data_IF_101395333748
#
_entry.id   IF_101395333748
#
_cell.length_a   1.000
_cell.length_b   1.000
_cell.length_c   1.000
_cell.angle_alpha   90.00
_cell.angle_beta   90.00
_cell.angle_gamma   90.00
#
_symmetry.space_group_name_H-M   'P 1'
#
loop_
_entity.id
_entity.type
_entity.pdbx_description
1 polymer ?
#
# COMPACT_ATOMS: atom_id res chain seq x y z
N UNK A 1 -3.53 29.92 33.25
CA UNK A 1 -4.46 28.67 33.86
C UNK A 1 -3.56 27.27 32.29
N UNK A 2 -2.43 26.72 32.61
CA UNK A 2 -1.83 25.75 31.83
C UNK A 2 -2.54 24.56 31.01
N UNK A 3 -2.71 24.35 29.88
CA UNK A 3 -2.52 23.22 28.82
C UNK A 3 -2.40 22.65 28.91
N UNK A 4 -1.82 21.77 30.14
CA UNK A 4 -1.26 20.62 30.05
C UNK A 4 -1.99 19.45 31.10
N UNK A 5 -2.52 18.28 29.89
CA UNK A 5 -2.73 17.13 30.07
C UNK A 5 -4.07 16.42 29.41
N UNK A 6 -3.18 16.01 28.38
CA UNK A 6 -3.48 14.51 27.67
C UNK A 6 -4.22 13.09 28.68
N UNK A 7 -5.34 13.35 28.94
CA UNK A 7 -6.17 11.74 28.96
C UNK A 7 -7.33 11.93 28.64
N UNK A 8 -7.51 11.30 27.40
CA UNK A 8 -8.81 10.14 27.62
C UNK A 8 -8.69 9.28 26.43
N UNK A 9 -7.61 7.64 27.10
CA UNK A 9 -7.83 6.64 26.16
C UNK A 9 -9.24 6.27 25.75
N UNK A 10 -9.63 6.27 24.66
CA UNK A 10 -10.47 5.57 24.23
C UNK A 10 -10.57 3.85 24.40
N UNK A 11 -10.51 3.31 25.02
CA UNK A 11 -10.95 1.85 25.40
C UNK A 11 -11.31 1.04 24.02
N UNK A 12 -10.50 0.37 23.57
CA UNK A 12 -10.88 -1.25 22.93
C UNK A 12 -9.93 -2.38 22.87
N UNK A 13 -9.91 -2.45 24.44
CA UNK A 13 -9.02 -3.94 24.79
C UNK A 13 -9.94 -5.28 24.88
N UNK A 14 -10.72 -5.30 24.24
CA UNK A 14 -12.00 -6.39 24.42
C UNK A 14 -12.22 -6.87 22.49
N UNK A 15 -11.12 -6.78 21.73
CA UNK A 15 -11.07 -7.33 20.61
C UNK A 15 -9.84 -8.38 20.30
N UNK A 16 -8.72 -8.28 20.79
CA UNK A 16 -7.50 -8.99 20.93
C UNK A 16 -7.78 -10.62 20.75
N UNK A 17 -8.66 -11.34 21.04
CA UNK A 17 -9.01 -12.51 21.43
C UNK A 17 -9.56 -13.19 20.11
N UNK A 18 -9.13 -12.48 19.36
CA UNK A 18 -10.06 -13.59 18.00
C UNK A 18 -9.50 -13.16 16.14
N UNK A 19 -8.59 -12.44 16.26
CA UNK A 19 -7.32 -12.13 15.12
C UNK A 19 -6.57 -13.48 14.56
N UNK A 20 -7.52 -14.19 14.31
CA UNK A 20 -7.01 -14.94 13.25
C UNK A 20 -5.27 -14.08 12.75
N UNK A 21 -4.57 -15.02 12.35
CA UNK A 21 -3.07 -14.46 11.67
C UNK A 21 -3.29 -13.83 10.33
N UNK A 22 -3.64 -12.45 10.49
CA UNK A 22 -3.98 -11.82 8.61
C UNK A 22 -3.67 -12.32 7.94
N UNK A 23 -2.37 -13.34 8.20
CA UNK A 23 -1.68 -13.95 6.83
C UNK A 23 -2.45 -14.82 5.96
N UNK A 24 -3.88 -15.33 6.11
CA UNK A 24 -4.92 -16.32 5.70
C UNK A 24 -5.52 -14.97 5.07
N UNK A 25 -6.02 -14.19 4.65
CA UNK A 25 -6.52 -12.95 3.95
C UNK A 25 -5.64 -12.12 2.97
N UNK A 26 -4.32 -11.96 3.28
CA UNK A 26 -3.51 -10.80 2.34
C UNK A 26 -2.72 -12.10 1.51
N UNK A 27 -3.21 -13.17 1.34
CA UNK A 27 -2.86 -13.88 0.25
C UNK A 27 -3.11 -13.76 -1.16
N UNK A 28 -4.20 -12.91 -1.16
CA UNK A 28 -4.86 -12.36 -2.38
C UNK A 28 -4.91 -10.79 -2.81
N UNK A 29 -3.83 -9.83 -2.30
CA UNK A 29 -3.63 -8.44 -2.33
C UNK A 29 -1.87 -8.57 -2.90
N UNK A 30 -1.62 -8.39 -4.35
CA UNK A 30 -0.41 -9.02 -4.54
C UNK A 30 0.47 -7.43 -4.01
N UNK A 31 2.11 -7.65 -3.80
CA UNK A 31 2.68 -6.59 -3.72
C UNK A 31 3.24 -6.34 -4.73
N UNK A 32 3.73 -4.56 -4.92
CA UNK A 32 4.78 -4.66 -6.14
C UNK A 32 6.03 -3.88 -5.51
N UNK A 33 6.99 -4.17 -5.49
CA UNK A 33 8.63 -3.55 -5.45
C UNK A 33 8.23 -2.54 -6.77
N UNK A 34 8.90 -1.52 -6.31
CA UNK A 34 9.14 -0.43 -6.54
C UNK A 34 10.48 0.28 -6.25
N UNK A 35 11.34 1.29 -7.26
CA UNK A 35 12.19 1.48 -6.70
C UNK A 35 12.36 2.83 -6.83
N UNK A 36 13.52 3.32 -5.87
CA UNK A 36 13.63 4.69 -5.49
C UNK A 36 12.97 5.41 -6.03
N UNK A 37 13.23 5.03 -7.27
CA UNK A 37 12.40 7.07 -8.54
C UNK A 37 11.20 6.10 -8.95
N UNK A 38 10.64 5.20 -8.98
CA UNK A 38 8.93 4.68 -9.05
C UNK A 38 8.39 5.19 -7.93
N UNK A 39 8.95 4.75 -6.70
CA UNK A 39 8.30 5.16 -5.04
C UNK A 39 8.16 7.05 -5.35
N UNK A 40 8.91 7.58 -5.66
CA UNK A 40 8.56 9.04 -5.61
C UNK A 40 7.68 9.46 -6.81
N UNK A 41 7.68 8.80 -7.89
CA UNK A 41 6.41 9.48 -8.97
C UNK A 41 5.59 8.87 -8.19
N UNK A 42 5.05 7.56 -7.57
CA UNK A 42 4.04 7.26 -7.12
C UNK A 42 3.10 7.45 -5.81
N UNK A 43 4.26 8.70 -5.36
CA UNK A 43 4.20 8.76 -3.81
C UNK A 43 3.99 10.66 -4.12
N UNK A 44 4.28 10.90 -5.29
CA UNK A 44 3.42 12.19 -6.11
C UNK A 44 1.72 12.04 -6.42
N UNK A 45 1.42 10.46 -6.37
CA UNK A 45 -0.10 10.02 -6.93
C UNK A 45 0.20 10.13 -8.30
N UNK A 46 0.96 10.12 -9.10
CA UNK A 46 1.52 10.13 -10.91
C UNK A 46 1.21 8.80 -11.22
N UNK A 47 0.46 8.65 -12.12
CA UNK A 47 0.33 6.83 -12.68
C UNK A 47 1.45 6.37 -13.58
N UNK A 48 1.86 5.42 -13.18
CA UNK A 48 3.13 4.80 -13.97
C UNK A 48 2.92 3.43 -14.81
N UNK A 49 3.26 3.76 -16.31
CA UNK A 49 3.02 2.75 -17.25
C UNK A 49 3.10 1.28 -16.41
N UNK A 50 2.54 0.54 -17.18
CA UNK A 50 2.69 -0.75 -16.37
C UNK A 50 4.06 -1.56 -16.87
N UNK A 51 4.43 -1.10 -18.26
CA UNK A 51 5.48 -1.68 -19.26
C UNK A 51 7.13 -0.65 -18.52
N UNK A 52 6.63 -0.03 -18.10
CA UNK A 52 7.40 0.20 -16.57
C UNK A 52 8.46 -0.73 -15.58
N UNK A 53 6.61 -1.00 -15.22
CA UNK A 53 6.87 -1.59 -13.48
C UNK A 53 7.09 -3.62 -14.37
N UNK A 54 6.40 -3.64 -15.42
CA UNK A 54 7.06 -4.55 -16.01
C UNK A 54 8.12 -5.96 -16.15
N UNK A 55 9.07 -4.62 -16.02
CA UNK A 55 10.67 -5.21 -15.47
C UNK A 55 10.84 -5.95 -14.25
N UNK A 56 10.00 -5.71 -13.21
CA UNK A 56 9.68 -6.37 -12.13
C UNK A 56 8.78 -7.35 -12.43
N UNK A 57 9.19 -8.94 -12.50
CA UNK A 57 8.44 -9.75 -12.56
C UNK A 57 7.19 -10.00 -11.82
N UNK A 58 7.15 -9.58 -10.85
CA UNK A 58 5.75 -8.83 -9.77
C UNK A 58 4.29 -8.47 -10.32
N UNK A 59 5.37 -7.13 -11.19
CA UNK A 59 4.20 -6.68 -12.03
C UNK A 59 3.19 -7.40 -13.06
N UNK A 60 3.77 -8.36 -13.53
CA UNK A 60 3.54 -9.06 -14.28
C UNK A 60 2.56 -10.07 -13.91
N UNK A 61 2.38 -10.74 -12.48
CA UNK A 61 1.61 -11.37 -11.64
C UNK A 61 0.56 -10.49 -11.72
N UNK A 62 0.05 -9.36 -11.23
CA UNK A 62 -0.96 -8.49 -10.91
C UNK A 62 -1.56 -8.70 -12.16
N UNK A 63 -3.29 -8.71 -12.09
CA UNK A 63 -4.25 -8.47 -12.64
C UNK A 63 -4.64 -7.59 -12.65
N UNK A 64 -5.55 -6.87 -13.86
CA UNK A 64 -5.68 -5.91 -14.24
C UNK A 64 -7.29 -5.49 -13.70
N UNK A 65 -7.51 -4.47 -13.00
CA UNK A 65 -8.46 -3.76 -12.26
C UNK A 65 -8.26 -4.14 -10.60
N UNK A 66 -7.35 -5.18 -10.35
CA UNK A 66 -7.10 -5.97 -9.15
C UNK A 66 -6.09 -5.12 -8.05
N UNK A 67 -7.15 -4.42 -7.03
CA UNK A 67 -5.80 -3.56 -6.48
C UNK A 67 -4.70 -4.02 -5.69
N UNK A 68 -3.70 -3.31 -5.13
CA UNK A 68 -2.56 -3.95 -4.88
C UNK A 68 -1.79 -2.70 -4.35
N UNK A 69 -0.77 -3.02 -3.24
CA UNK A 69 0.37 -1.95 -3.41
C UNK A 69 1.65 -2.23 -3.36
N UNK A 70 1.59 -0.98 -3.32
CA UNK A 70 3.27 -0.81 -3.92
C UNK A 70 4.18 -1.01 -2.57
N UNK A 71 5.59 -1.50 -2.50
CA UNK A 71 7.01 -1.23 -1.44
C UNK A 71 8.11 -0.53 -2.13
N UNK A 72 8.78 0.25 -1.36
CA UNK A 72 9.86 0.46 -1.80
C UNK A 72 11.02 0.53 -0.76
N UNK A 73 11.89 -0.14 -0.64
CA UNK A 73 12.81 -0.43 0.49
C UNK A 73 12.45 -0.80 1.75
N UNK A 74 11.59 -2.16 1.32
CA UNK A 74 10.16 -2.80 2.42
C UNK A 74 9.12 -1.80 3.35
N UNK A 75 9.27 -1.14 2.72
CA UNK A 75 7.92 0.25 2.98
C UNK A 75 6.76 0.27 2.53
N UNK A 76 5.94 0.36 2.27
CA UNK A 76 4.72 0.59 2.03
C UNK A 76 4.68 2.03 1.69
N UNK A 77 4.63 2.09 0.47
CA UNK A 77 4.18 3.53 -0.65
C UNK A 77 3.00 4.18 -0.60
N UNK A 78 2.18 3.03 -1.50
CA UNK A 78 0.82 3.29 -2.07
C UNK A 78 -0.03 2.48 -2.21
N UNK A 79 -1.57 2.31 -2.32
CA UNK A 79 -2.44 1.40 -2.62
C UNK A 79 -2.49 1.63 -4.45
N UNK A 80 -2.33 0.78 -5.23
CA UNK A 80 -2.61 1.36 -6.93
C UNK A 80 -3.35 0.02 -7.60
N UNK A 81 -3.99 0.32 -8.33
CA UNK A 81 -4.65 -0.58 -9.63
C UNK A 81 -4.26 -0.39 -11.44
N UNK A 82 -4.33 -1.50 -11.71
CA UNK A 82 -3.91 -1.32 -13.02
C UNK A 82 -4.95 -1.44 -13.91
N UNK A 83 -5.12 0.41 -14.49
CA UNK A 83 -6.21 0.90 -15.58
C UNK A 83 -5.49 1.38 -16.65
N UNK A 84 -6.14 0.81 -17.94
CA UNK A 84 -5.79 1.15 -19.09
C UNK A 84 -3.90 0.91 -19.35
N UNK A 85 -3.40 -0.31 -19.07
CA UNK A 85 -2.14 0.12 -19.05
C UNK A 85 -1.57 0.18 -18.18
N UNK A 86 -2.18 1.03 -16.82
CA UNK A 86 -0.78 1.98 -16.06
C UNK A 86 -1.30 1.53 -14.58
N UNK A 87 -0.35 1.71 -13.70
CA UNK A 87 -0.12 1.47 -12.66
C UNK A 87 -0.71 3.07 -12.14
N UNK A 88 -1.59 3.04 -11.72
CA UNK A 88 -2.63 4.09 -11.15
C UNK A 88 -3.00 4.37 -9.38
N UNK A 89 -1.96 5.22 -8.86
CA UNK A 89 -2.24 5.05 -7.42
C UNK A 89 -3.42 5.44 -6.86
N UNK A 90 -4.23 5.51 -5.93
CA UNK A 90 -5.55 5.84 -5.06
C UNK A 90 -5.33 6.48 -4.23
N UNK A 91 -4.61 5.86 -3.18
CA UNK A 91 -4.50 6.06 -1.90
C UNK A 91 -2.72 6.08 -1.72
N UNK A 92 -2.13 7.55 -1.55
CA UNK A 92 -0.39 7.59 -1.16
C UNK A 92 -0.43 7.16 0.40
N UNK A 93 0.08 6.39 0.90
CA UNK A 93 0.74 6.35 2.10
C UNK A 93 1.89 6.96 2.77
N UNK A 94 1.14 8.22 3.87
CA UNK A 94 2.83 8.59 4.03
C UNK A 94 2.98 8.23 5.24
N UNK A 95 3.64 6.92 5.06
CA UNK A 95 4.65 6.57 6.70
C UNK A 95 5.77 7.04 7.01
#
# INVERSE_FOLDING_TARGET
>A
ISLDQLKVLGHKEAAASKLLPVETVLDDIPALVLTEEEAKIVKNGIAIPLIQLAKSKQALTIEVATPFYTICQGKIVALAKIESGRVRPYRVLNL
#
